data_IF_821986633093
#
_entry.id   IF_821986633093
#
_cell.length_a   1.000
_cell.length_b   1.000
_cell.length_c   1.000
_cell.angle_alpha   90.00
_cell.angle_beta   90.00
_cell.angle_gamma   90.00
#
_symmetry.space_group_name_H-M   'P 1'
#
loop_
_entity.id
_entity.type
_entity.pdbx_description
1 polymer ?
#
# COMPACT_ATOMS: atom_id res chain seq x y z
N UNK A 1 35.41 19.27 13.19
CA UNK A 1 34.48 19.92 11.62
C UNK A 1 35.20 18.54 10.63
N UNK A 2 34.07 17.41 10.36
CA UNK A 2 33.85 16.39 9.49
C UNK A 2 33.33 16.69 8.10
N UNK A 3 34.73 16.76 7.15
CA UNK A 3 33.95 16.97 5.81
C UNK A 3 32.53 16.49 5.39
N UNK A 4 31.64 17.19 4.54
CA UNK A 4 31.52 16.74 3.66
C UNK A 4 31.60 15.72 2.73
N UNK A 5 32.04 14.62 3.17
CA UNK A 5 32.10 13.44 2.02
C UNK A 5 30.56 12.77 1.39
N UNK A 6 30.09 13.53 0.63
CA UNK A 6 29.42 13.19 -0.42
C UNK A 6 28.73 12.00 -0.61
N UNK A 7 27.39 12.06 0.35
CA UNK A 7 26.49 10.74 0.64
C UNK A 7 25.75 10.70 -1.34
N UNK A 8 26.80 9.71 -2.13
CA UNK A 8 25.77 9.14 -3.13
C UNK A 8 25.13 7.67 -2.73
N UNK A 9 24.34 7.44 -4.02
CA UNK A 9 23.50 6.27 -3.74
C UNK A 9 23.75 5.17 -2.75
N UNK A 10 24.48 4.57 -3.50
CA UNK A 10 25.29 3.61 -3.29
C UNK A 10 25.72 3.50 -1.70
N UNK A 11 25.85 4.47 -0.86
CA UNK A 11 26.16 4.84 0.84
C UNK A 11 24.36 4.60 1.41
N UNK A 12 23.53 4.82 0.94
CA UNK A 12 22.22 5.18 1.02
C UNK A 12 21.51 3.42 1.39
N UNK A 13 22.03 3.20 -0.10
CA UNK A 13 21.67 1.43 -0.11
C UNK A 13 22.31 0.54 0.61
N UNK A 14 23.34 1.09 0.84
CA UNK A 14 24.13 -0.12 1.97
C UNK A 14 23.77 0.18 4.06
N UNK A 15 23.10 1.28 3.91
CA UNK A 15 21.82 1.30 5.18
C UNK A 15 20.91 0.58 4.62
N UNK A 16 20.21 0.65 3.78
CA UNK A 16 19.18 -0.17 3.20
C UNK A 16 19.34 -1.69 2.98
N UNK A 17 20.84 -2.28 2.86
CA UNK A 17 21.08 -3.17 2.41
C UNK A 17 20.70 -4.73 3.33
N UNK A 18 20.12 -3.97 5.05
CA UNK A 18 19.90 -4.54 5.49
C UNK A 18 18.22 -5.24 4.91
N UNK A 19 17.87 -7.09 4.65
CA UNK A 19 17.08 -7.74 4.24
C UNK A 19 16.14 -7.32 5.67
N UNK A 20 15.16 -6.49 4.87
CA UNK A 20 14.00 -5.69 5.12
C UNK A 20 12.50 -6.30 4.53
N UNK A 21 12.53 -7.32 5.62
CA UNK A 21 11.06 -8.36 4.88
C UNK A 21 9.78 -7.46 5.29
N UNK A 22 9.97 -6.21 6.30
CA UNK A 22 8.49 -5.82 6.30
C UNK A 22 8.60 -4.38 5.40
N UNK A 23 9.28 -4.12 4.80
CA UNK A 23 9.40 -3.19 3.46
C UNK A 23 9.42 -1.54 4.26
N UNK A 24 9.74 -1.32 5.58
CA UNK A 24 9.99 -0.37 6.21
C UNK A 24 10.91 0.74 5.38
N UNK A 25 11.91 0.40 4.48
CA UNK A 25 12.67 0.93 3.41
C UNK A 25 12.59 1.06 2.50
N UNK A 26 11.88 1.81 1.06
CA UNK A 26 11.61 2.26 -0.42
C UNK A 26 12.62 2.77 -0.69
N UNK A 27 13.20 2.54 -1.32
CA UNK A 27 14.63 2.93 -2.40
C UNK A 27 14.11 3.82 -3.55
N UNK A 28 14.73 5.17 -2.97
CA UNK A 28 14.55 6.08 -4.47
C UNK A 28 15.01 5.90 -6.02
N UNK A 29 14.45 5.39 -6.33
CA UNK A 29 14.98 5.28 -8.28
C UNK A 29 15.76 6.64 -8.25
N UNK A 30 16.91 6.65 -8.74
CA UNK A 30 18.02 7.52 -9.31
C UNK A 30 19.25 7.31 -10.04
N UNK A 31 19.78 7.47 -11.09
CA UNK A 31 20.96 7.31 -11.68
C UNK A 31 22.20 7.05 -10.59
N UNK A 32 23.00 5.82 -10.63
CA UNK A 32 24.20 5.19 -9.54
C UNK A 32 24.61 6.50 -9.47
N UNK A 33 25.00 7.24 -9.83
CA UNK A 33 26.85 8.40 -9.97
C UNK A 33 26.24 9.41 -9.78
N UNK A 34 24.82 9.58 -9.87
CA UNK A 34 24.31 11.28 -9.54
C UNK A 34 24.29 11.77 -8.46
N UNK A 35 24.99 12.82 -7.89
CA UNK A 35 24.98 13.74 -6.72
C UNK A 35 23.76 14.13 -6.52
N UNK A 36 22.91 13.56 -4.91
CA UNK A 36 21.76 13.86 -4.87
C UNK A 36 21.73 15.69 -4.74
N UNK A 37 20.95 16.29 -5.17
CA UNK A 37 20.16 17.63 -5.33
C UNK A 37 20.45 17.85 -3.74
N UNK A 38 20.86 19.01 -3.27
CA UNK A 38 21.22 19.67 -2.04
C UNK A 38 19.56 19.62 -0.91
N UNK A 39 18.96 20.01 -1.76
CA UNK A 39 17.71 19.75 -1.10
C UNK A 39 16.98 18.06 -0.23
N UNK A 40 17.28 17.51 -1.46
CA UNK A 40 16.96 16.26 -1.27
C UNK A 40 18.72 15.33 0.28
N UNK A 41 19.58 15.81 0.18
CA UNK A 41 20.80 15.67 0.78
C UNK A 41 20.56 16.07 1.98
N UNK A 42 19.52 17.24 2.79
CA UNK A 42 19.32 18.08 3.86
C UNK A 42 18.09 17.01 4.30
N UNK A 43 17.14 16.62 3.64
CA UNK A 43 15.80 15.78 3.87
C UNK A 43 16.57 14.35 4.43
N UNK A 44 17.20 14.38 3.63
CA UNK A 44 17.82 12.35 3.98
C UNK A 44 18.84 12.60 5.43
N UNK A 45 19.54 13.69 5.33
CA UNK A 45 19.74 14.16 6.77
C UNK A 45 19.77 13.96 7.89
N UNK A 46 18.20 14.96 7.53
CA UNK A 46 17.26 15.03 8.72
C UNK A 46 16.77 13.66 8.98
N UNK A 47 16.20 12.89 8.54
CA UNK A 47 15.92 11.16 8.32
C UNK A 47 16.81 10.59 9.09
N UNK A 48 17.87 10.88 8.67
CA UNK A 48 19.01 10.29 9.02
C UNK A 48 19.52 10.50 11.07
N UNK A 49 19.19 11.47 11.43
CA UNK A 49 19.62 12.32 12.29
C UNK A 49 18.41 12.00 12.71
N UNK A 50 16.99 11.34 12.70
CA UNK A 50 16.05 10.91 13.69
C UNK A 50 16.03 9.59 14.03
N UNK A 51 17.15 8.73 13.33
CA UNK A 51 17.37 7.43 12.99
C UNK A 51 18.37 7.07 14.45
N UNK A 52 17.28 6.80 16.01
CA UNK A 52 18.22 6.65 17.13
C UNK A 52 17.39 5.46 17.51
N UNK A 53 18.19 4.40 18.33
CA UNK A 53 17.56 3.29 18.80
C UNK A 53 17.68 2.30 18.11
N UNK A 54 16.56 1.29 18.19
CA UNK A 54 16.40 -0.43 17.85
C UNK A 54 14.70 0.11 17.64
N UNK A 55 14.21 -1.11 16.44
CA UNK A 55 12.97 -1.53 16.23
C UNK A 55 13.21 -3.06 17.06
N UNK A 56 12.68 -4.06 17.75
CA UNK A 56 12.66 -4.90 17.80
C UNK A 56 11.05 -5.81 17.52
N UNK A 57 11.84 -6.44 16.62
CA UNK A 57 10.36 -7.81 16.01
C UNK A 57 10.51 -9.15 16.67
N UNK A 58 9.51 -9.47 17.60
CA UNK A 58 9.14 -10.60 17.59
C UNK A 58 9.69 -11.66 16.47
N UNK A 59 9.95 -12.56 16.36
CA UNK A 59 10.68 -13.74 15.34
C UNK A 59 9.51 -14.48 15.21
N UNK A 60 9.04 -14.88 16.59
CA UNK A 60 7.74 -15.84 16.12
C UNK A 60 6.83 -15.57 17.18
N UNK A 61 5.13 -15.30 16.41
CA UNK A 61 4.33 -15.26 16.70
C UNK A 61 3.38 -15.80 18.03
N UNK A 62 3.41 -17.20 17.40
CA UNK A 62 2.70 -18.03 17.66
C UNK A 62 3.68 -18.90 18.28
N UNK A 63 3.65 -19.57 19.81
CA UNK A 63 4.65 -20.60 20.31
C UNK A 63 4.15 -21.91 20.12
N UNK A 64 3.38 -22.15 19.35
CA UNK A 64 2.89 -23.68 19.54
C UNK A 64 1.94 -23.85 17.67
N UNK A 65 1.04 -23.96 18.00
CA UNK A 65 0.11 -24.31 16.67
C UNK A 65 -0.33 -23.19 16.73
N UNK A 66 -0.86 -22.64 15.16
CA UNK A 66 -1.82 -21.81 15.12
C UNK A 66 -3.32 -21.92 15.73
N UNK A 67 -4.47 -20.79 16.46
CA UNK A 67 -5.13 -21.28 16.68
C UNK A 67 -6.34 -21.20 15.14
N UNK A 68 -7.12 -21.99 15.25
CA UNK A 68 -8.09 -22.65 14.42
C UNK A 68 -8.95 -21.61 13.53
N UNK A 69 -9.26 -20.40 14.70
CA UNK A 69 -10.21 -19.08 14.26
C UNK A 69 -9.07 -18.07 14.11
N UNK A 70 -8.12 -18.18 14.16
CA UNK A 70 -7.04 -17.17 13.20
C UNK A 70 -7.12 -16.23 12.00
N UNK A 71 -7.40 -15.34 12.11
CA UNK A 71 -7.71 -14.85 10.71
C UNK A 71 -6.44 -14.23 10.16
N UNK A 72 -6.55 -13.53 9.16
CA UNK A 72 -5.51 -12.10 8.20
C UNK A 72 -5.90 -11.22 7.51
N UNK A 73 -5.20 -10.14 7.78
CA UNK A 73 -5.73 -8.95 7.36
C UNK A 73 -4.84 -8.31 6.79
N UNK A 74 -5.49 -7.90 5.55
CA UNK A 74 -4.09 -6.96 4.72
C UNK A 74 -5.11 -5.02 4.72
N UNK A 75 -4.57 -4.68 5.11
CA UNK A 75 -4.51 -3.15 4.21
C UNK A 75 -3.69 -2.30 3.35
N UNK A 76 -4.75 -2.17 2.36
CA UNK A 76 -3.78 -1.53 1.51
C UNK A 76 -4.37 0.31 1.16
N UNK A 77 -3.01 1.11 0.66
CA UNK A 77 -3.42 2.58 0.63
C UNK A 77 -2.38 2.77 -0.97
N UNK A 78 -2.81 4.03 -1.49
CA UNK A 78 -2.00 4.54 -2.34
C UNK A 78 -2.35 5.76 -1.80
N UNK A 79 -1.06 6.34 -2.00
CA UNK A 79 -1.01 7.77 -2.82
C UNK A 79 -0.29 7.96 -3.94
N UNK A 80 -0.56 9.24 -4.52
CA UNK A 80 -0.26 9.89 -6.16
C UNK A 80 1.52 9.28 -6.24
N UNK A 81 2.29 9.09 -4.87
CA UNK A 81 3.48 8.60 -5.60
C UNK A 81 3.85 7.36 -4.97
N UNK A 82 3.15 6.55 -3.93
CA UNK A 82 3.53 5.21 -3.99
C UNK A 82 1.88 4.64 -3.48
N UNK A 83 2.23 2.92 -2.98
CA UNK A 83 0.97 2.42 -2.68
C UNK A 83 1.63 1.28 -1.66
N UNK A 84 0.99 1.37 -0.96
CA UNK A 84 1.93 0.02 0.37
C UNK A 84 0.77 -0.56 0.89
N UNK A 85 1.08 -2.00 1.16
CA UNK A 85 0.06 -2.31 2.20
C UNK A 85 0.80 -3.44 3.25
N UNK A 86 0.14 -3.64 4.53
CA UNK A 86 0.47 -3.90 5.36
C UNK A 86 -0.53 -5.27 6.23
N UNK A 87 0.42 -5.98 6.05
CA UNK A 87 -0.82 -7.51 6.25
C UNK A 87 -0.43 -7.90 7.61
N UNK A 88 -1.28 -8.48 8.90
CA UNK A 88 -1.59 -8.02 10.04
C UNK A 88 -2.45 -9.96 9.82
N UNK A 89 -1.91 -10.74 11.34
CA UNK A 89 -2.89 -11.60 11.86
C UNK A 89 -3.47 -11.19 13.12
N UNK A 90 -4.80 -11.63 13.35
CA UNK A 90 -5.68 -11.78 14.41
C UNK A 90 -5.81 -12.90 14.85
N UNK A 91 -5.09 -12.96 16.40
CA UNK A 91 -4.63 -14.00 16.77
C UNK A 91 -5.64 -13.84 18.19
N UNK A 92 -6.23 -14.72 18.50
CA UNK A 92 -7.32 -14.90 19.79
C UNK A 92 -6.49 -15.48 20.60
N UNK A 93 -6.58 -14.89 22.27
CA UNK A 93 -5.98 -14.72 23.46
C UNK A 93 -7.04 -15.02 24.12
N UNK A 94 -6.43 -15.21 25.44
CA UNK A 94 -7.88 -15.16 26.90
C UNK A 94 -8.08 -13.67 27.18
N UNK A 95 -7.70 -12.55 26.59
CA UNK A 95 -8.29 -10.72 26.64
C UNK A 95 -8.49 -10.36 25.58
N UNK A 96 -8.34 -10.99 24.35
CA UNK A 96 -9.21 -10.53 23.26
C UNK A 96 -8.10 -11.12 22.15
N UNK A 97 -7.85 -10.13 21.29
CA UNK A 97 -6.99 -10.38 20.36
C UNK A 97 -5.86 -9.67 20.05
N UNK A 98 -4.84 -10.67 19.58
CA UNK A 98 -3.17 -9.73 19.40
C UNK A 98 -3.35 -9.77 17.98
N UNK A 99 -2.94 -8.57 17.21
CA UNK A 99 -2.80 -8.49 16.11
C UNK A 99 -1.11 -7.68 15.44
N UNK A 100 -0.61 -8.92 15.55
CA UNK A 100 0.73 -8.75 15.12
C UNK A 100 1.00 -8.40 13.71
N UNK A 101 2.01 -6.93 12.85
CA UNK A 101 2.23 -7.09 11.74
C UNK A 101 3.46 -8.38 11.15
N UNK A 102 2.68 -9.27 9.90
CA UNK A 102 3.44 -10.08 9.47
C UNK A 102 4.58 -9.80 8.50
N UNK A 103 3.78 -8.88 7.83
CA UNK A 103 4.17 -8.62 6.26
C UNK A 103 4.00 -7.00 6.04
N UNK A 104 4.85 -6.20 5.65
CA UNK A 104 4.67 -5.19 4.77
C UNK A 104 5.39 -4.22 3.43
N UNK A 105 4.97 -3.65 2.46
CA UNK A 105 5.69 -3.51 1.67
C UNK A 105 4.99 -2.27 0.99
N UNK A 106 6.03 -1.67 0.84
CA UNK A 106 5.75 0.13 -0.08
C UNK A 106 6.32 -0.15 -1.08
N UNK A 107 5.42 0.44 -2.71
CA UNK A 107 5.94 0.83 -3.80
C UNK A 107 6.12 1.86 -4.30
N UNK A 108 7.17 2.36 -4.83
CA UNK A 108 7.04 3.77 -5.28
C UNK A 108 6.18 3.49 -6.17
N UNK A 109 5.70 4.58 -7.02
CA UNK A 109 5.04 4.49 -8.43
C UNK A 109 5.98 4.83 -9.52
N UNK A 110 5.94 4.36 -10.61
CA UNK A 110 7.35 4.22 -11.70
C UNK A 110 6.89 5.75 -12.45
N UNK A 111 7.95 6.35 -12.97
CA UNK A 111 7.98 7.48 -13.07
C UNK A 111 7.75 7.91 -14.54
N UNK A 112 7.95 6.69 -15.61
CA UNK A 112 7.61 6.98 -16.76
C UNK A 112 5.99 6.99 -16.89
N UNK A 113 5.18 6.40 -16.00
CA UNK A 113 3.66 6.27 -15.88
C UNK A 113 2.54 6.77 -15.09
N UNK A 114 1.78 7.68 -15.79
CA UNK A 114 0.90 8.37 -15.32
C UNK A 114 -0.39 7.49 -15.01
N UNK A 115 0.04 7.21 -13.74
CA UNK A 115 -1.58 6.51 -13.29
C UNK A 115 -2.24 7.61 -11.93
N UNK A 116 -3.99 7.67 -12.57
CA UNK A 116 -4.52 8.30 -11.86
C UNK A 116 -4.89 8.01 -10.53
N UNK A 117 -5.57 8.58 -9.77
CA UNK A 117 -5.66 8.53 -8.36
C UNK A 117 -6.34 7.36 -7.86
N UNK A 118 -7.71 7.01 -8.84
CA UNK A 118 -8.49 5.52 -8.38
C UNK A 118 -7.67 4.83 -9.15
N UNK A 119 -6.94 4.82 -10.00
CA UNK A 119 -5.93 3.71 -10.76
C UNK A 119 -4.79 3.15 -9.88
N UNK A 120 -4.20 4.63 -9.04
CA UNK A 120 -3.48 4.24 -8.08
C UNK A 120 -4.42 3.51 -6.48
N UNK A 121 -5.20 3.78 -6.14
CA UNK A 121 -5.94 3.26 -5.01
C UNK A 121 -6.03 1.95 -4.93
N UNK A 122 -6.75 1.55 -6.38
CA UNK A 122 -6.69 -0.01 -6.85
C UNK A 122 -5.17 -0.80 -6.51
N UNK A 123 -4.16 -0.01 -6.81
CA UNK A 123 -2.81 -0.56 -7.02
C UNK A 123 -2.72 -0.85 -5.43
N UNK A 124 -3.07 -0.21 -4.12
CA UNK A 124 -2.63 -0.21 -2.78
C UNK A 124 -3.59 -1.84 -2.56
N UNK A 125 -4.65 -1.78 -2.93
CA UNK A 125 -5.60 -3.16 -2.42
C UNK A 125 -4.94 -4.83 -2.77
N UNK A 126 -4.89 -4.22 -4.81
CA UNK A 126 -3.79 -5.18 -5.31
C UNK A 126 -2.58 -5.66 -4.88
N UNK A 127 -1.85 -5.09 -4.00
CA UNK A 127 -0.63 -4.97 -3.24
C UNK A 127 -1.22 -5.82 -2.22
N UNK A 128 -1.95 -5.58 -1.54
CA UNK A 128 -2.50 -6.05 0.14
C UNK A 128 -2.48 -7.67 -0.10
N UNK A 129 -3.67 -7.89 -1.32
CA UNK A 129 -4.06 -8.84 -2.25
C UNK A 129 -3.16 -10.24 -2.29
N UNK A 130 -1.76 -9.39 -2.88
CA UNK A 130 -0.54 -10.55 -3.35
C UNK A 130 0.15 -10.95 -1.83
N UNK A 131 0.08 -9.98 -1.50
CA UNK A 131 0.88 -10.07 -0.27
C UNK A 131 0.04 -11.07 1.10
N UNK A 132 -1.25 -10.93 0.98
CA UNK A 132 -2.14 -12.13 1.58
C UNK A 132 -1.94 -13.64 1.14
N UNK A 133 -1.95 -13.39 -0.34
CA UNK A 133 -1.31 -14.69 -1.03
C UNK A 133 -0.26 -15.56 -0.41
N UNK A 134 0.88 -14.62 -0.25
CA UNK A 134 2.21 -14.86 0.02
C UNK A 134 1.81 -15.25 1.78
N UNK A 135 1.63 -14.78 2.42
CA UNK A 135 1.61 -14.82 3.53
C UNK A 135 0.68 -16.50 4.15
N UNK A 136 -0.31 -16.06 3.63
CA UNK A 136 -0.94 -17.33 3.25
C UNK A 136 -0.18 -18.76 2.79
N UNK A 137 0.41 -18.61 1.92
CA UNK A 137 1.11 -19.75 1.41
C UNK A 137 2.10 -19.59 2.48
N UNK A 138 3.37 -19.20 3.24
CA UNK A 138 3.99 -19.28 3.36
C UNK A 138 4.08 -19.70 4.74
N UNK A 139 2.61 -19.94 5.32
CA UNK A 139 2.80 -19.52 6.59
C UNK A 139 2.04 -21.17 6.65
N UNK A 140 1.27 -21.69 5.50
CA UNK A 140 0.27 -22.70 5.65
C UNK A 140 -1.09 -22.19 6.36
N UNK A 141 -1.86 -21.34 5.95
CA UNK A 141 -2.82 -20.89 6.69
C UNK A 141 -4.28 -21.03 5.56
N UNK A 142 -3.99 -21.77 4.54
CA UNK A 142 -5.18 -21.79 3.40
C UNK A 142 -6.43 -21.52 3.70
N UNK A 143 -6.77 -22.05 5.37
CA UNK A 143 -8.45 -22.09 5.82
C UNK A 143 -8.57 -21.07 6.26
N UNK A 144 -7.52 -20.17 7.05
CA UNK A 144 -7.99 -18.92 7.51
C UNK A 144 -9.03 -18.01 6.82
N UNK A 145 -9.47 -17.28 7.51
CA UNK A 145 -10.25 -16.09 6.61
C UNK A 145 -9.48 -14.82 6.31
N UNK A 146 -9.75 -14.19 5.68
CA UNK A 146 -9.08 -13.07 4.60
C UNK A 146 -10.03 -11.75 4.83
N UNK A 147 -9.35 -11.10 5.10
CA UNK A 147 -9.72 -9.57 4.78
C UNK A 147 -9.24 -8.62 4.32
N UNK A 148 -9.75 -7.85 3.50
CA UNK A 148 -9.02 -7.02 2.95
C UNK A 148 -9.46 -5.36 3.08
N UNK A 149 -8.78 -4.51 3.62
CA UNK A 149 -8.80 -3.18 4.18
C UNK A 149 -8.66 -2.44 2.69
N UNK A 150 -9.06 -1.28 2.65
CA UNK A 150 -9.31 -0.31 2.31
C UNK A 150 -9.87 1.40 2.64
N UNK A 151 -9.38 2.10 2.83
CA UNK A 151 -10.11 3.70 2.57
C UNK A 151 -10.55 4.62 1.74
N UNK A 152 -10.07 3.62 0.50
CA UNK A 152 -10.56 4.65 -0.86
C UNK A 152 -12.50 3.85 -1.05
N UNK A 153 -13.26 5.21 -0.81
CA UNK A 153 -14.56 4.81 -1.34
C UNK A 153 -14.51 4.07 -2.67
N UNK A 154 -14.01 4.79 -3.80
CA UNK A 154 -14.32 4.33 -5.26
C UNK A 154 -13.44 3.03 -5.40
N UNK A 155 -12.02 2.34 -5.29
CA UNK A 155 -12.06 0.97 -5.16
C UNK A 155 -12.22 0.21 -4.47
N UNK A 156 -13.55 0.48 -3.13
CA UNK A 156 -14.24 -0.26 -2.77
C UNK A 156 -15.52 -0.71 -3.28
N UNK A 157 -15.88 0.73 -3.74
CA UNK A 157 -17.14 0.47 -5.18
C UNK A 157 -16.93 -0.29 -6.14
N UNK A 158 -15.40 -0.55 -6.37
CA UNK A 158 -15.49 -1.06 -7.87
C UNK A 158 -15.33 -2.69 -7.81
N UNK A 159 -15.20 -3.02 -6.29
CA UNK A 159 -15.51 -4.40 -5.73
C UNK A 159 -17.24 -5.26 -6.07
N UNK A 160 -17.59 -3.83 -5.88
CA UNK A 160 -19.11 -4.20 -5.93
C UNK A 160 -19.71 -4.11 -7.31
N UNK A 161 -19.08 -3.09 -8.38
CA UNK A 161 -18.75 -2.62 -9.47
C UNK A 161 -18.30 -2.92 -10.48
N UNK A 162 -17.96 -3.32 -11.38
CA UNK A 162 -17.06 -3.26 -11.87
C UNK A 162 -16.68 -2.09 -13.31
N UNK A 163 -15.81 -1.71 -13.26
CA UNK A 163 -15.49 -0.26 -13.70
C UNK A 163 -15.34 -1.01 -15.38
N UNK A 164 -15.56 -0.03 -16.39
CA UNK A 164 -15.15 -0.18 -17.73
C UNK A 164 -13.49 -0.41 -17.99
N UNK A 165 -12.88 0.26 -17.39
CA UNK A 165 -11.58 0.63 -17.31
C UNK A 165 -10.35 -0.80 -17.05
N UNK A 166 -9.95 -0.87 -18.35
CA UNK A 166 -9.44 -2.44 -18.70
C UNK A 166 -8.16 -3.17 -17.47
N UNK A 167 -7.35 -1.80 -17.15
CA UNK A 167 -6.48 -1.89 -16.32
C UNK A 167 -6.82 -2.13 -14.86
N UNK A 168 -8.10 -1.42 -14.68
CA UNK A 168 -8.64 -1.44 -13.25
C UNK A 168 -9.27 -2.79 -12.90
N UNK A 169 -9.77 -3.24 -14.24
CA UNK A 169 -10.84 -4.45 -14.35
C UNK A 169 -9.41 -5.51 -14.01
N UNK A 170 -8.38 -5.47 -14.57
CA UNK A 170 -7.07 -6.96 -14.48
C UNK A 170 -7.22 -7.12 -13.91
N UNK A 171 -6.56 -5.45 -12.39
CA UNK A 171 -6.23 -5.67 -11.19
C UNK A 171 -6.75 -6.14 -9.95
N UNK A 172 -8.31 -5.62 -10.29
CA UNK A 172 -9.31 -6.45 -9.07
C UNK A 172 -9.70 -7.99 -9.30
N UNK A 173 -9.16 -8.35 -10.78
CA UNK A 173 -9.54 -9.70 -11.17
C UNK A 173 -8.54 -10.62 -10.17
N UNK A 174 -7.28 -9.99 -10.45
CA UNK A 174 -5.49 -10.34 -9.72
C UNK A 174 -6.35 -10.46 -8.08
N UNK A 175 -6.85 -9.25 -7.40
CA UNK A 175 -7.05 -9.47 -6.14
C UNK A 175 -8.23 -10.24 -5.67
N UNK A 176 -8.81 -10.77 -6.71
CA UNK A 176 -10.16 -11.55 -6.28
C UNK A 176 -9.50 -13.30 -6.27
N UNK A 177 -8.38 -13.28 -6.61
CA UNK A 177 -7.36 -14.75 -6.22
C UNK A 177 -7.04 -14.80 -4.59
N UNK A 178 -7.25 -13.78 -4.14
CA UNK A 178 -6.76 -13.73 -2.60
C UNK A 178 -8.00 -14.68 -1.85
N UNK A 179 -9.20 -14.46 -2.70
CA UNK A 179 -10.45 -15.16 -1.65
C UNK A 179 -10.66 -13.74 0.09
N UNK A 180 -10.33 -13.05 -0.30
CA UNK A 180 -10.46 -12.04 1.08
C UNK A 180 -11.58 -11.34 0.87
N UNK A 181 -12.35 -11.08 1.70
CA UNK A 181 -13.70 -10.13 2.12
C UNK A 181 -13.26 -8.36 2.20
N UNK A 182 -13.52 -8.08 1.14
CA UNK A 182 -13.36 -6.69 1.19
C UNK A 182 -14.47 -5.79 1.96
N UNK A 183 -13.36 -4.98 2.82
CA UNK A 183 -14.27 -4.42 3.66
C UNK A 183 -13.36 -2.41 3.58
N UNK A 184 -14.36 -1.62 4.44
CA UNK A 184 -13.67 -0.28 4.51
C UNK A 184 -13.40 -0.03 5.70
N UNK A 185 -12.19 1.02 5.38
CA UNK A 185 -11.65 1.16 7.18
C UNK A 185 -11.30 2.90 6.63
N UNK A 186 -11.43 3.63 7.72
CA UNK A 186 -11.51 5.08 7.75
C UNK A 186 -9.98 5.70 7.62
N UNK A 187 -9.48 6.30 6.60
CA UNK A 187 -8.15 6.58 6.21
C UNK A 187 -7.53 7.03 7.93
N UNK A 188 -7.86 7.41 8.89
CA UNK A 188 -7.00 7.47 10.20
C UNK A 188 -6.93 6.43 11.03
N UNK A 189 -7.77 5.18 10.65
CA UNK A 189 -7.52 3.91 10.82
C UNK A 189 -6.76 2.98 9.96
N UNK A 190 -6.10 3.43 8.97
CA UNK A 190 -5.95 2.76 8.11
C UNK A 190 -3.78 2.93 8.12
N UNK A 191 -3.48 1.37 9.02
CA UNK A 191 -1.94 1.77 9.19
C UNK A 191 -1.15 1.85 7.56
N UNK A 192 -1.78 1.51 6.71
CA UNK A 192 -0.99 1.11 5.31
C UNK A 192 -0.94 3.00 4.74
N UNK A 193 -1.11 3.89 5.71
CA UNK A 193 -1.41 5.31 5.14
C UNK A 193 -0.10 6.16 5.31
N UNK A 194 0.53 5.28 6.56
CA UNK A 194 1.97 5.45 7.36
C UNK A 194 3.28 5.45 5.92
N UNK A 195 2.64 4.33 5.37
CA UNK A 195 3.79 3.45 4.07
C UNK A 195 3.74 4.35 3.19
N UNK A 196 2.55 5.16 2.86
CA UNK A 196 2.48 5.43 1.78
C UNK A 196 2.63 7.29 2.01
N UNK A 197 2.70 7.92 3.23
CA UNK A 197 2.85 9.44 3.42
C UNK A 197 4.87 9.29 3.73
N UNK A 198 5.54 8.42 4.49
CA UNK A 198 6.46 8.19 4.72
C UNK A 198 6.08 8.63 6.03
N UNK A 199 7.23 8.08 7.32
CA UNK A 199 6.93 8.68 8.67
C UNK A 199 8.76 8.57 9.21
N UNK A 200 9.14 9.22 10.17
CA UNK A 200 10.48 9.32 10.87
C UNK A 200 10.49 8.41 11.67
N UNK A 201 11.71 7.75 11.68
CA UNK A 201 11.68 6.95 13.01
C UNK A 201 11.85 6.74 13.65
N UNK A 202 11.61 7.80 14.45
CA UNK A 202 11.05 7.48 16.32
C UNK A 202 9.36 7.63 16.02
N UNK A 203 9.12 8.32 15.30
CA UNK A 203 7.45 8.23 15.03
C UNK A 203 7.03 7.16 14.39
N UNK A 204 7.53 6.33 13.56
CA UNK A 204 7.60 4.99 13.77
C UNK A 204 7.46 4.10 14.80
N UNK A 205 8.89 4.25 15.66
CA UNK A 205 9.03 3.56 16.72
C UNK A 205 7.63 3.48 17.50
N UNK A 206 6.68 4.60 18.24
CA UNK A 206 5.74 4.85 18.47
C UNK A 206 4.71 4.63 18.29
N UNK A 207 4.56 4.42 16.26
CA UNK A 207 2.92 4.19 15.92
C UNK A 207 2.77 2.80 16.30
N UNK A 208 1.72 2.84 17.65
CA UNK A 208 1.14 1.36 17.24
C UNK A 208 -0.09 0.80 16.69
N UNK A 209 -0.21 1.83 15.78
CA UNK A 209 -1.13 1.43 14.85
C UNK A 209 -0.69 0.49 13.83
N UNK A 210 0.89 0.73 13.60
CA UNK A 210 2.00 -0.11 12.41
C UNK A 210 2.29 -1.26 12.96
N UNK A 211 2.99 -1.26 14.38
CA UNK A 211 3.40 -2.77 14.44
C UNK A 211 1.91 -3.84 15.27
N UNK A 212 0.84 -3.06 15.35
CA UNK A 212 -0.31 -3.74 16.32
C UNK A 212 -1.13 -3.41 15.21
N UNK A 213 -1.18 -2.70 14.25
CA UNK A 213 -2.78 -2.64 13.81
C UNK A 213 -3.58 -2.20 14.49
N UNK A 214 -4.87 -1.64 13.84
CA UNK A 214 -5.94 -0.69 14.40
C UNK A 214 -6.72 -1.35 15.12
N UNK A 215 -6.74 -0.42 16.37
CA UNK A 215 -7.64 -0.70 17.89
C UNK A 215 -8.86 -1.67 17.46
N UNK A 216 -9.65 -1.34 16.26
CA UNK A 216 -11.04 -1.72 16.16
C UNK A 216 -10.50 -3.29 16.38
N UNK A 217 -9.23 -3.57 15.53
CA UNK A 217 -9.24 -5.12 15.27
C UNK A 217 -9.33 -5.81 16.21
N UNK A 218 -9.01 -5.46 17.68
CA UNK A 218 -8.26 -5.97 18.84
C UNK A 218 -9.39 -6.45 19.52
N UNK A 219 -10.77 -6.20 19.08
CA UNK A 219 -12.06 -5.75 19.67
C UNK A 219 -13.15 -6.55 18.47
N UNK A 220 -14.67 -6.64 19.22
CA UNK A 220 -15.46 -7.97 18.33
C UNK A 220 -15.52 -6.96 16.98
N UNK A 221 -15.62 -7.95 16.33
CA UNK A 221 -16.21 -7.49 15.03
C UNK A 221 -17.53 -6.79 14.89
N UNK A 222 -18.22 -6.27 15.67
CA UNK A 222 -19.64 -5.55 15.55
C UNK A 222 -18.70 -4.27 16.10
N UNK A 223 -17.66 -3.98 16.68
CA UNK A 223 -17.11 -2.84 16.72
C UNK A 223 -16.19 -1.98 15.15
N UNK A 224 -16.19 -3.05 14.13
CA UNK A 224 -15.40 -2.65 12.99
C UNK A 224 -16.10 -1.58 12.45
N UNK A 225 -15.47 -0.89 11.71
CA UNK A 225 -15.68 0.18 10.72
C UNK A 225 -16.69 0.21 9.44
N UNK A 226 -17.72 0.48 9.88
CA UNK A 226 -18.65 0.68 8.95
C UNK A 226 -18.68 1.54 8.06
N UNK A 227 -18.86 0.81 6.62
CA UNK A 227 -18.93 2.27 5.45
C UNK A 227 -19.94 3.40 5.90
N UNK A 228 -19.46 4.32 5.94
CA UNK A 228 -20.37 5.55 6.05
C UNK A 228 -21.16 5.69 4.67
N UNK A 229 -23.20 5.40 5.19
CA UNK A 229 -23.73 5.37 3.79
C UNK A 229 -23.20 6.81 3.09
N UNK A 230 -23.23 6.17 1.73
CA UNK A 230 -22.59 6.68 0.65
C UNK A 230 -23.93 7.92 0.39
N UNK A 231 -23.89 8.82 1.09
CA UNK A 231 -24.80 10.17 0.68
C UNK A 231 -25.09 9.95 -0.41
N UNK A 232 -26.19 9.80 -0.97
CA UNK A 232 -26.43 9.68 -2.75
C UNK A 232 -25.73 10.48 -3.48
N UNK A 233 -25.52 11.72 -2.85
CA UNK A 233 -24.56 12.98 -4.00
C UNK A 233 -23.25 12.20 -4.00
N UNK A 234 -22.31 11.47 -2.68
CA UNK A 234 -20.70 10.72 -3.47
C UNK A 234 -20.91 9.70 -4.10
N UNK A 235 -22.16 9.12 -4.19
CA UNK A 235 -22.61 8.67 -5.43
C UNK A 235 -22.04 9.04 -6.88
N UNK A 236 -22.63 10.05 -7.24
CA UNK A 236 -22.91 11.03 -7.87
C UNK A 236 -21.36 11.60 -7.96
N UNK A 237 -20.68 11.89 -7.04
CA UNK A 237 -19.30 12.57 -7.76
C UNK A 237 -18.43 11.79 -7.65
N UNK A 238 -18.27 10.18 -7.09
CA UNK A 238 -17.84 8.61 -7.63
C UNK A 238 -18.27 8.55 -9.23
N UNK A 239 -19.36 8.24 -9.43
CA UNK A 239 -19.59 8.36 -10.71
C UNK A 239 -19.07 9.44 -12.02
N UNK A 240 -19.03 10.71 -11.51
CA UNK A 240 -18.19 11.74 -12.11
C UNK A 240 -17.06 11.51 -12.49
N UNK A 241 -16.57 11.05 -11.26
CA UNK A 241 -14.79 10.94 -11.29
C UNK A 241 -14.34 9.57 -12.18
N UNK A 242 -15.40 9.24 -12.12
CA UNK A 242 -14.96 7.69 -12.57
C UNK A 242 -15.12 7.75 -14.38
N UNK A 243 -16.59 8.61 -14.44
CA UNK A 243 -16.71 8.67 -15.86
C UNK A 243 -15.32 10.53 -16.44
N UNK A 244 -14.83 11.18 -15.55
CA UNK A 244 -13.71 11.87 -16.29
C UNK A 244 -12.56 10.88 -16.26
N UNK A 245 -12.52 9.85 -15.34
CA UNK A 245 -11.55 9.10 -15.80
C UNK A 245 -11.28 8.42 -16.97
N UNK A 246 -12.66 7.79 -17.97
CA UNK A 246 -13.23 6.83 -18.93
C UNK A 246 -12.76 8.25 -19.92
N UNK A 247 -13.23 9.14 -20.17
CA UNK A 247 -13.20 10.60 -20.88
C UNK A 247 -11.57 10.68 -20.88
N UNK A 248 -10.75 10.86 -20.02
CA UNK A 248 -9.34 11.06 -20.05
C UNK A 248 -8.35 9.52 -20.91
N UNK A 249 -8.87 8.63 -20.61
CA UNK A 249 -8.51 6.73 -21.00
C UNK A 249 -9.29 7.29 -22.62
N UNK A 250 -10.25 7.85 -22.82
CA UNK A 250 -10.54 7.77 -24.36
C UNK A 250 -9.58 8.61 -24.89
N UNK A 251 -9.74 9.76 -24.56
CA UNK A 251 -8.46 11.48 -25.41
C UNK A 251 -7.62 10.63 -25.28
N UNK A 252 -7.35 9.64 -24.14
CA UNK A 252 -5.33 9.58 -24.84
C UNK A 252 -5.14 8.81 -25.49
N UNK A 253 -6.17 7.43 -25.60
CA UNK A 253 -6.48 6.90 -26.83
C UNK A 253 -6.21 7.28 -28.66
N UNK A 254 -7.47 8.18 -28.10
CA UNK A 254 -7.84 8.86 -29.45
C UNK A 254 -6.41 9.81 -30.20
N UNK A 255 -5.75 10.38 -29.10
CA UNK A 255 -4.35 10.85 -29.54
C UNK A 255 -3.34 10.19 -30.14
N UNK A 256 -3.43 8.58 -29.32
CA UNK A 256 -2.21 7.92 -29.60
C UNK A 256 -2.41 7.45 -31.58
N UNK A 257 -3.78 6.98 -31.65
CA UNK A 257 -4.54 6.71 -32.63
C UNK A 257 -4.34 8.10 -34.07
N UNK A 258 -4.13 9.29 -33.47
CA UNK A 258 -3.95 10.44 -34.72
C UNK A 258 -2.37 10.29 -34.99
N UNK A 259 -1.60 9.89 -33.50
CA UNK A 259 0.07 10.23 -33.87
C UNK A 259 0.22 9.17 -34.60
N UNK A 260 -0.29 7.48 -34.39
CA UNK A 260 0.08 6.93 -35.61
C UNK A 260 -0.26 7.31 -36.74
N UNK A 261 -1.63 7.91 -36.98
CA UNK A 261 -1.70 8.29 -38.40
C UNK A 261 -1.11 9.30 -38.80
N UNK A 262 -0.46 9.90 -38.38
CA UNK A 262 0.42 11.56 -38.66
C UNK A 262 2.01 10.84 -38.88
N UNK A 263 2.41 9.69 -38.81
CA UNK A 263 3.75 9.46 -39.09
C UNK A 263 3.70 8.55 -40.04
N UNK A 264 2.36 7.66 -40.34
CA UNK A 264 2.38 7.08 -41.35
C UNK A 264 2.20 7.54 -42.73
N UNK A 265 2.59 9.21 -42.98
CA UNK A 265 2.01 10.24 -43.58
C UNK A 265 3.42 10.59 -44.22
N UNK A 266 4.75 10.79 -43.39
CA UNK A 266 5.90 10.89 -43.66
C UNK A 266 6.66 9.67 -44.52
N UNK A 267 6.23 8.61 -44.60
CA UNK A 267 7.33 7.85 -45.39
C UNK A 267 6.25 7.62 -47.25
N UNK A 268 5.69 8.55 -47.55
CA UNK A 268 5.29 7.93 -49.10
C UNK A 268 6.13 9.57 -50.00
#
# INVERSE_FOLDING_TARGET
MMVCKLIGQKKILNYASTYDPLGLLSPLSLAWDEQLPTDLTQQWMKIYGTWKGSIEIPRRYIKEKFPDDLEIHGFGDASKFAYCAAVYLRIPTKDGFETPLVFAKTRLQPMNKNFTIPQMEVMGIWLAAKIICYVVKEMGLTNAPKYLWTDSKIAFYWFKKWPKEVFVTNRLKEVLVANAECLFVPGVMNPADLGTRGILFDELQAASIWWKGPEFLRKSRDEWPKIPELAADLTQTIIALVSIGEEAASASMQIIETDHCEEDKKFR
#
